data_IF_023851152365
#
_entry.id   IF_023851152365
#
_cell.length_a   1.000
_cell.length_b   1.000
_cell.length_c   1.000
_cell.angle_alpha   90.00
_cell.angle_beta   90.00
_cell.angle_gamma   90.00
#
_symmetry.space_group_name_H-M   'P 1'
#
loop_
_entity.id
_entity.type
_entity.pdbx_description
1 polymer ?
#
# COMPACT_ATOMS: atom_id res chain seq x y z
N UNK A 1 1.49 1.95 14.65
CA UNK A 1 0.77 1.60 13.70
C UNK A 1 1.39 2.68 13.08
N UNK A 2 1.49 2.40 10.93
CA UNK A 2 1.56 3.27 10.59
C UNK A 2 0.40 3.38 9.21
N UNK A 3 0.42 4.14 8.21
CA UNK A 3 -0.60 4.20 7.78
C UNK A 3 0.41 4.04 6.14
N UNK A 4 0.28 3.17 5.87
CA UNK A 4 1.18 2.67 4.22
C UNK A 4 0.26 2.24 3.36
N UNK A 5 0.93 3.16 1.95
CA UNK A 5 0.56 2.73 0.59
C UNK A 5 1.59 1.94 0.03
N UNK A 6 1.26 0.93 -0.60
CA UNK A 6 1.99 -0.22 -1.08
C UNK A 6 1.66 -0.02 -2.70
N UNK A 7 3.20 -0.08 -3.36
CA UNK A 7 3.20 -0.18 -4.85
C UNK A 7 3.32 -1.18 -5.69
N UNK A 8 2.72 -1.94 -6.05
CA UNK A 8 3.26 -3.25 -6.46
C UNK A 8 2.87 -3.48 -7.29
N UNK A 9 3.26 -4.06 -8.55
CA UNK A 9 2.59 -4.59 -9.85
C UNK A 9 2.27 -6.23 -9.86
N UNK A 10 3.20 -6.80 -8.92
CA UNK A 10 2.56 -8.05 -9.16
C UNK A 10 1.91 -8.16 -7.99
N UNK A 11 0.61 -9.07 -8.06
CA UNK A 11 -0.65 -8.91 -7.55
C UNK A 11 -0.10 -9.98 -6.20
N UNK A 12 0.32 -10.69 -6.56
CA UNK A 12 0.15 -11.97 -5.56
C UNK A 12 1.73 -11.63 -4.41
N UNK A 13 2.35 -11.16 -5.01
CA UNK A 13 3.75 -10.15 -4.17
C UNK A 13 3.02 -9.06 -3.24
N UNK A 14 1.90 -8.36 -4.17
CA UNK A 14 1.17 -6.87 -3.01
C UNK A 14 0.32 -7.51 -1.78
N UNK A 15 -0.19 -8.84 -2.32
CA UNK A 15 -1.29 -9.59 -1.30
C UNK A 15 -0.75 -10.09 -0.48
N UNK A 16 1.15 -10.80 -0.25
CA UNK A 16 1.55 -11.16 0.77
C UNK A 16 2.52 -9.92 1.65
N UNK A 17 2.47 -9.26 0.69
CA UNK A 17 3.07 -7.63 2.01
C UNK A 17 2.36 -7.01 2.47
N UNK A 18 0.63 -7.26 1.77
CA UNK A 18 -0.23 -6.37 2.50
C UNK A 18 -0.67 -7.10 3.78
N UNK A 19 -0.72 -8.35 3.59
CA UNK A 19 -1.37 -9.23 4.59
C UNK A 19 -0.07 -8.89 5.73
N UNK A 20 0.78 -9.35 5.65
CA UNK A 20 2.52 -9.43 6.65
C UNK A 20 2.25 -7.75 7.35
N UNK A 21 1.94 -6.75 6.90
CA UNK A 21 1.91 -5.28 6.88
C UNK A 21 0.58 -5.07 7.98
N UNK A 22 -0.47 -5.53 8.07
CA UNK A 22 -1.58 -5.84 8.51
C UNK A 22 -1.60 -6.21 9.74
N UNK A 23 -0.89 -7.77 9.69
CA UNK A 23 -0.48 -8.37 10.77
C UNK A 23 0.23 -7.70 12.11
N UNK A 24 0.95 -7.02 11.31
CA UNK A 24 1.58 -5.70 12.79
C UNK A 24 0.90 -4.27 13.24
N UNK A 25 -0.49 -4.73 12.58
CA UNK A 25 -1.51 -3.38 13.42
C UNK A 25 -1.60 -2.15 12.31
N UNK A 26 -0.30 -2.40 10.84
CA UNK A 26 -0.57 -1.29 10.04
C UNK A 26 -1.83 -0.94 9.00
N UNK A 27 -2.21 0.21 8.86
CA UNK A 27 -3.18 0.20 7.79
C UNK A 27 -2.98 0.38 6.43
N UNK A 28 -2.89 -0.03 5.26
CA UNK A 28 -2.56 -0.57 4.28
C UNK A 28 -3.58 -0.43 3.10
N UNK A 29 -2.97 0.52 2.62
CA UNK A 29 -4.18 0.78 1.15
C UNK A 29 -2.78 0.39 -0.09
N UNK A 30 -3.17 -0.30 -1.43
CA UNK A 30 -2.60 -1.44 -2.31
C UNK A 30 -3.54 -1.05 -3.79
N UNK A 31 -2.10 -0.29 -4.26
CA UNK A 31 -1.98 -0.33 -5.97
C UNK A 31 -0.79 -1.10 -6.36
N UNK A 32 -1.60 -1.21 -7.76
CA UNK A 32 -0.44 -2.13 -8.58
C UNK A 32 0.08 -1.04 -9.85
N UNK A 33 0.28 0.26 -9.61
CA UNK A 33 0.91 1.20 -10.76
C UNK A 33 1.39 2.08 -9.87
N UNK A 34 2.76 3.27 -10.86
CA UNK A 34 3.05 4.30 -10.19
C UNK A 34 2.16 5.22 -10.55
N UNK A 35 1.68 5.54 -11.45
CA UNK A 35 0.35 6.20 -11.49
C UNK A 35 -0.54 6.55 -10.88
N UNK A 36 -1.25 5.44 -10.04
CA UNK A 36 -2.30 5.28 -9.27
C UNK A 36 -1.74 5.74 -8.35
N UNK A 37 -0.39 5.49 -7.74
CA UNK A 37 0.31 5.60 -6.61
C UNK A 37 0.49 6.91 -6.02
N UNK A 38 0.82 7.72 -7.13
CA UNK A 38 1.21 8.89 -7.29
C UNK A 38 -0.47 10.06 -6.95
N UNK A 39 -1.60 9.38 -7.58
CA UNK A 39 -2.16 9.98 -7.73
C UNK A 39 -2.99 10.18 -6.22
N UNK A 40 -2.97 8.59 -5.24
CA UNK A 40 -3.51 8.45 -4.00
C UNK A 40 -2.71 9.08 -3.06
N UNK A 41 -1.51 9.28 -3.20
CA UNK A 41 -0.40 10.24 -2.26
C UNK A 41 -0.84 11.76 -2.49
N UNK A 42 -1.48 12.12 -3.38
CA UNK A 42 -2.07 14.11 -3.92
C UNK A 42 -2.85 14.13 -2.75
N UNK A 43 -3.83 12.70 -2.28
CA UNK A 43 -5.62 12.75 -1.72
C UNK A 43 -5.49 12.20 -0.58
N UNK A 44 -4.31 12.04 0.15
CA UNK A 44 -4.07 11.73 1.82
C UNK A 44 -2.50 11.87 1.81
N UNK A 45 -2.63 11.72 3.39
CA UNK A 45 -0.75 11.09 3.31
C UNK A 45 -1.05 10.08 4.03
N UNK A 46 0.33 9.23 4.10
CA UNK A 46 0.93 8.23 4.64
C UNK A 46 2.14 8.31 5.44
N UNK A 47 2.15 7.71 5.99
CA UNK A 47 3.64 7.39 6.81
C UNK A 47 5.05 6.93 5.88
#
# INVERSE_FOLDING_TARGET
MAKILLVEDEINIASFIERGLKEFGHSVTVCHDGDTGWKILQDEPFD
#
